data_IF_215813214604
#
_entry.id   IF_215813214604
#
_cell.length_a   1.000
_cell.length_b   1.000
_cell.length_c   1.000
_cell.angle_alpha   90.00
_cell.angle_beta   90.00
_cell.angle_gamma   90.00
#
_symmetry.space_group_name_H-M   'P 1'
#
loop_
_entity.id
_entity.type
_entity.pdbx_description
1 polymer ?
#
# COMPACT_ATOMS: atom_id res chain seq x y z
N UNK A 1 -10.17 -16.97 -18.20
CA UNK A 1 -9.49 -15.52 -18.73
C UNK A 1 -8.08 -15.61 -18.41
N UNK A 2 -7.58 -15.65 -17.23
CA UNK A 2 -5.88 -15.59 -16.89
C UNK A 2 -5.56 -16.78 -17.28
N UNK A 3 -6.11 -17.83 -17.27
CA UNK A 3 -5.39 -19.19 -17.73
C UNK A 3 -5.77 -19.31 -19.37
N UNK A 4 -6.96 -18.89 -20.02
CA UNK A 4 -6.63 -18.48 -21.29
C UNK A 4 -6.22 -17.65 -22.29
N UNK A 5 -6.58 -16.40 -21.77
CA UNK A 5 -5.38 -15.33 -22.29
C UNK A 5 -4.20 -15.47 -22.43
N UNK A 6 -3.79 -15.48 -21.00
CA UNK A 6 -2.17 -15.46 -21.28
C UNK A 6 -1.36 -16.90 -21.19
N UNK A 7 -2.06 -18.15 -21.71
CA UNK A 7 -1.79 -19.28 -21.62
C UNK A 7 -0.81 -19.59 -20.18
N UNK A 8 -1.23 -19.44 -18.88
CA UNK A 8 -0.53 -19.62 -18.18
C UNK A 8 -0.87 -21.23 -17.27
N UNK A 9 0.20 -22.25 -16.35
CA UNK A 9 -0.44 -23.13 -16.44
C UNK A 9 -1.40 -23.06 -14.93
N UNK A 10 -1.14 -22.28 -14.33
CA UNK A 10 -1.44 -22.31 -12.92
C UNK A 10 -1.61 -20.48 -12.85
N UNK A 11 -2.92 -20.25 -11.24
CA UNK A 11 -2.83 -18.69 -10.60
C UNK A 11 -2.76 -18.82 -9.39
N UNK A 12 -1.86 -18.32 -8.71
CA UNK A 12 -2.42 -18.15 -7.18
C UNK A 12 -3.59 -16.91 -6.92
N UNK A 13 -3.98 -17.05 -5.74
CA UNK A 13 -5.17 -16.17 -4.79
C UNK A 13 -4.43 -15.89 -3.68
N UNK A 14 -4.20 -14.74 -3.31
CA UNK A 14 -3.42 -14.01 -2.44
C UNK A 14 -4.28 -13.63 -0.97
N UNK A 15 -4.76 -12.46 -1.08
CA UNK A 15 -5.51 -11.93 -0.21
C UNK A 15 -7.43 -12.45 0.17
N UNK A 16 -7.98 -13.05 -0.51
CA UNK A 16 -9.05 -13.77 -0.17
C UNK A 16 -8.85 -14.40 0.77
N UNK A 17 -8.02 -15.31 1.03
CA UNK A 17 -6.99 -16.11 2.02
C UNK A 17 -6.89 -15.88 3.25
N UNK A 18 -6.90 -14.53 3.30
CA UNK A 18 -6.03 -13.97 5.12
C UNK A 18 -7.27 -14.10 5.73
N UNK A 19 -8.61 -14.19 5.13
CA UNK A 19 -10.14 -14.87 5.95
C UNK A 19 -10.08 -16.04 5.63
N UNK A 20 -9.55 -17.15 5.53
CA UNK A 20 -9.44 -18.41 5.67
C UNK A 20 -8.55 -19.23 6.36
N UNK A 21 -8.91 -19.56 7.84
CA UNK A 21 -7.89 -20.09 9.20
C UNK A 21 -7.14 -21.46 8.90
N UNK A 22 -7.72 -21.90 7.88
CA UNK A 22 -7.00 -23.32 7.99
C UNK A 22 -6.18 -22.82 6.88
N UNK A 23 -5.64 -21.89 5.59
CA UNK A 23 -4.82 -21.65 4.91
C UNK A 23 -4.32 -20.34 5.04
N UNK A 24 -4.34 -20.21 6.52
CA UNK A 24 -3.86 -18.22 6.95
C UNK A 24 -2.88 -18.43 8.08
N UNK A 25 -1.76 -18.14 8.18
CA UNK A 25 -0.82 -17.78 9.71
C UNK A 25 -1.21 -16.36 10.20
N UNK A 26 -2.32 -15.64 10.02
CA UNK A 26 -2.83 -14.03 10.56
C UNK A 26 -3.51 -14.30 11.59
N UNK A 27 -3.41 -13.45 12.86
CA UNK A 27 -3.99 -13.58 14.12
C UNK A 27 -5.32 -13.04 14.07
N UNK A 28 -5.98 -13.30 15.02
CA UNK A 28 -7.66 -13.62 15.37
C UNK A 28 -7.87 -11.88 14.86
N UNK A 29 -7.27 -11.32 15.69
CA UNK A 29 -7.78 -9.94 16.01
C UNK A 29 -7.11 -9.10 14.86
N UNK A 30 -6.14 -9.57 14.13
CA UNK A 30 -5.69 -9.45 12.61
C UNK A 30 -7.02 -9.56 11.28
N UNK A 31 -7.20 -10.84 11.91
CA UNK A 31 -8.63 -11.45 10.71
C UNK A 31 -10.33 -10.59 10.79
N UNK A 32 -10.24 -10.45 12.55
CA UNK A 32 -11.30 -9.83 12.68
C UNK A 32 -11.28 -8.17 12.25
N UNK A 33 -10.20 -7.71 12.11
CA UNK A 33 -10.05 -6.31 11.28
C UNK A 33 -9.72 -6.68 9.94
N UNK A 34 -9.43 -7.19 9.32
CA UNK A 34 -9.49 -7.36 7.86
C UNK A 34 -11.59 -7.71 7.64
N UNK A 35 -11.76 -8.70 8.43
CA UNK A 35 -13.56 -8.67 8.30
C UNK A 35 -14.69 -7.30 8.21
N UNK A 36 -14.26 -6.64 8.76
CA UNK A 36 -14.49 -5.48 9.35
C UNK A 36 -14.30 -4.25 8.19
N UNK A 37 -13.27 -4.26 7.44
CA UNK A 37 -12.51 -3.21 6.47
C UNK A 37 -13.92 -2.85 5.68
N UNK A 38 -13.59 -1.77 4.96
CA UNK A 38 -14.16 -1.07 4.53
C UNK A 38 -13.27 -0.27 3.34
N UNK A 39 -13.98 0.23 2.13
CA UNK A 39 -13.18 0.95 1.25
C UNK A 39 -12.15 1.81 1.60
N UNK A 40 -12.20 2.51 2.87
CA UNK A 40 -11.85 3.44 2.66
C UNK A 40 -10.65 3.53 4.23
N UNK A 41 -10.89 2.28 4.30
CA UNK A 41 -9.67 1.55 5.53
C UNK A 41 -8.64 0.80 4.79
N UNK A 42 -8.93 0.78 2.94
CA UNK A 42 -7.82 0.07 2.31
C UNK A 42 -7.21 1.05 1.37
N UNK A 43 -5.61 1.59 1.89
CA UNK A 43 -5.01 2.63 0.78
C UNK A 43 -3.95 2.08 0.44
N UNK A 44 -3.06 2.82 -0.58
CA UNK A 44 -1.91 2.69 -1.20
C UNK A 44 -1.49 3.86 0.25
N UNK A 45 -0.03 3.54 0.48
CA UNK A 45 0.67 4.27 1.59
C UNK A 45 1.92 4.17 1.10
N UNK A 46 3.23 5.41 2.16
CA UNK A 46 4.33 5.38 1.71
C UNK A 46 5.10 4.73 2.76
N UNK A 47 4.69 3.41 3.62
CA UNK A 47 5.45 3.28 5.43
C UNK A 47 6.38 2.30 4.52
N UNK A 48 6.02 2.16 3.30
CA UNK A 48 7.83 1.11 2.87
C UNK A 48 8.69 2.01 3.03
N UNK A 49 9.52 1.38 3.91
CA UNK A 49 11.05 1.84 3.66
C UNK A 49 12.20 1.56 2.28
N UNK A 50 11.44 0.91 1.47
CA UNK A 50 11.91 0.41 0.12
C UNK A 50 11.45 1.81 -1.04
N UNK A 51 10.65 2.49 -0.57
CA UNK A 51 10.17 3.94 -1.20
C UNK A 51 9.33 3.10 -2.24
N UNK A 52 8.38 2.29 -2.27
CA UNK A 52 7.46 1.36 -3.15
C UNK A 52 5.91 1.67 -2.35
N UNK A 53 4.92 2.05 -3.36
CA UNK A 53 3.48 2.17 -3.16
C UNK A 53 3.39 0.87 -2.43
N UNK A 54 2.76 0.78 -0.66
CA UNK A 54 2.36 -0.35 -0.01
C UNK A 54 1.08 -0.51 0.48
N UNK A 55 -0.17 -1.29 -0.08
CA UNK A 55 -1.08 -1.52 0.21
C UNK A 55 -1.92 -1.50 1.31
N UNK A 56 -2.26 -1.21 2.51
CA UNK A 56 -2.22 -0.95 3.85
C UNK A 56 -3.86 -1.13 4.36
N UNK A 57 -3.62 -1.26 5.73
CA UNK A 57 -4.98 -1.29 6.26
C UNK A 57 -5.14 -0.37 7.87
N UNK A 58 -6.20 0.13 7.68
CA UNK A 58 -6.25 1.02 8.54
C UNK A 58 -6.34 0.52 10.10
N UNK A 59 -6.16 0.99 11.18
CA UNK A 59 -6.75 0.24 12.81
C UNK A 59 -5.32 -0.84 13.12
N UNK A 60 -4.48 -1.10 12.12
CA UNK A 60 -3.77 -2.40 12.72
C UNK A 60 -3.07 -1.73 14.00
N UNK A 61 -2.43 -3.08 14.63
CA UNK A 61 -1.75 -2.85 16.08
C UNK A 61 -0.09 -2.11 15.39
N UNK A 62 0.23 -2.14 14.63
CA UNK A 62 1.04 -1.20 14.28
C UNK A 62 1.16 0.08 13.89
N UNK A 63 -0.04 0.58 13.33
CA UNK A 63 -0.47 1.70 13.34
C UNK A 63 -0.36 2.29 14.41
N UNK A 64 -1.28 2.06 15.51
CA UNK A 64 -1.29 2.33 16.86
C UNK A 64 0.00 2.39 17.67
N UNK A 65 0.63 1.64 17.27
CA UNK A 65 1.85 1.70 17.94
C UNK A 65 2.52 3.00 17.49
N UNK A 66 2.53 3.04 16.46
CA UNK A 66 3.37 4.49 15.50
C UNK A 66 2.82 5.63 16.15
N UNK A 67 1.66 5.89 15.88
CA UNK A 67 1.06 6.85 15.90
C UNK A 67 0.99 7.88 17.39
N UNK A 68 1.31 6.39 18.70
CA UNK A 68 1.33 6.27 20.03
C UNK A 68 3.32 6.68 20.01
N UNK A 69 3.99 6.44 19.59
CA UNK A 69 5.68 6.51 19.75
C UNK A 69 5.87 8.21 18.97
N UNK A 70 5.12 8.61 18.32
CA UNK A 70 5.17 9.95 17.54
C UNK A 70 4.52 11.07 18.71
N UNK A 71 3.27 10.62 19.17
CA UNK A 71 2.54 10.99 20.61
C UNK A 71 4.04 11.42 21.54
N UNK A 72 4.56 10.60 21.46
CA UNK A 72 5.46 10.16 23.21
C UNK A 72 6.74 10.79 22.18
N UNK A 73 7.09 11.42 21.29
CA UNK A 73 8.50 12.01 20.52
C UNK A 73 9.31 10.78 20.38
N UNK A 74 9.35 9.79 20.42
CA UNK A 74 9.69 8.70 20.12
C UNK A 74 9.67 7.92 18.83
N UNK A 75 9.53 8.45 18.06
CA UNK A 75 9.30 8.00 16.56
C UNK A 75 10.33 6.89 16.01
N UNK A 76 9.54 5.80 15.06
CA UNK A 76 10.74 4.86 14.37
C UNK A 76 10.37 3.54 15.18
N UNK A 77 11.38 2.62 14.42
CA UNK A 77 11.32 1.03 15.41
C UNK A 77 12.24 0.78 15.97
N UNK A 78 12.37 -0.24 16.91
CA UNK A 78 13.83 -0.71 17.15
C UNK A 78 13.81 -1.80 16.68
N UNK A 79 15.02 -2.09 15.69
CA UNK A 79 15.27 -2.98 14.38
C UNK A 79 15.70 -4.17 14.52
N UNK A 80 15.51 -5.11 15.37
CA UNK A 80 16.24 -6.16 15.59
C UNK A 80 17.27 -6.86 14.74
N UNK A 81 16.53 -7.33 13.65
CA UNK A 81 16.72 -7.97 12.75
C UNK A 81 17.97 -7.00 11.53
N UNK A 82 18.12 -6.09 11.59
CA UNK A 82 18.82 -5.07 10.71
C UNK A 82 19.02 -5.30 9.27
N UNK A 83 17.80 -5.80 9.01
CA UNK A 83 17.96 -6.48 7.22
C UNK A 83 18.53 -5.94 6.13
N UNK A 84 17.85 -4.64 6.18
CA UNK A 84 17.81 -3.17 5.35
C UNK A 84 18.88 -2.59 5.70
N UNK A 85 19.59 -2.04 4.99
CA UNK A 85 21.01 -0.71 4.55
C UNK A 85 20.38 0.01 3.93
N UNK A 86 19.39 0.41 3.90
CA UNK A 86 19.15 1.80 2.95
C UNK A 86 19.56 2.88 2.72
N UNK A 87 19.69 4.03 3.87
CA UNK A 87 20.26 5.08 3.92
C UNK A 87 22.02 4.73 4.16
N UNK A 88 22.84 5.33 3.88
CA UNK A 88 24.31 5.56 4.36
C UNK A 88 24.05 7.54 5.00
N UNK A 89 23.33 7.64 5.03
CA UNK A 89 23.32 9.31 5.23
C UNK A 89 23.55 9.56 7.01
N UNK A 90 24.00 8.83 7.62
CA UNK A 90 24.28 8.34 9.09
C UNK A 90 24.86 7.06 9.11
N UNK A 91 25.27 6.08 8.61
CA UNK A 91 26.06 5.12 8.76
C UNK A 91 26.41 4.47 7.37
N UNK A 92 27.96 4.93 7.22
CA UNK A 92 28.55 4.12 6.10
C UNK A 92 28.01 2.86 6.03
N UNK A 93 27.50 1.66 6.81
CA UNK A 93 27.16 0.15 6.45
C UNK A 93 25.52 0.48 6.07
N UNK A 94 24.74 1.46 6.53
CA UNK A 94 23.23 1.97 5.81
C UNK A 94 22.85 1.54 7.17
N UNK A 95 21.57 2.55 7.56
CA UNK A 95 20.30 2.23 7.96
C UNK A 95 19.28 1.93 7.42
N UNK A 96 17.69 1.26 8.08
CA UNK A 96 16.63 1.61 7.89
C UNK A 96 15.88 2.95 7.46
N UNK A 97 15.47 3.06 7.04
CA UNK A 97 14.65 4.49 6.91
C UNK A 97 13.38 4.54 8.35
N UNK A 98 13.05 3.50 8.24
CA UNK A 98 12.06 3.37 9.53
C UNK A 98 12.58 2.86 11.03
N UNK A 99 14.17 3.04 11.45
CA UNK A 99 14.50 3.13 12.47
C UNK A 99 14.44 4.18 12.98
N UNK A 100 14.57 3.82 14.44
CA UNK A 100 14.42 4.75 15.44
C UNK A 100 16.01 5.33 15.32
N UNK A 101 17.10 5.08 15.11
CA UNK A 101 17.97 5.79 14.73
C UNK A 101 17.95 7.02 13.62
N UNK A 102 17.49 6.11 12.63
CA UNK A 102 17.16 7.32 11.48
C UNK A 102 16.15 8.36 11.53
N UNK A 103 15.53 8.50 11.94
CA UNK A 103 14.23 8.73 12.25
C UNK A 103 14.53 9.52 13.59
N UNK A 104 15.34 9.33 14.83
CA UNK A 104 15.89 10.42 15.51
C UNK A 104 16.98 11.48 14.64
N UNK A 105 17.48 11.39 13.98
CA UNK A 105 18.82 11.81 13.45
C UNK A 105 17.96 13.18 12.82
N UNK A 106 16.97 12.28 11.76
CA UNK A 106 16.18 13.07 10.78
C UNK A 106 15.32 14.06 11.28
N UNK A 107 14.72 14.25 12.52
CA UNK A 107 14.18 14.65 13.28
C UNK A 107 14.62 15.71 13.92
N UNK A 108 15.52 15.58 14.92
CA UNK A 108 16.91 16.54 15.07
C UNK A 108 16.76 17.65 14.07
N UNK A 109 17.44 17.22 12.88
CA UNK A 109 17.84 17.96 11.49
C UNK A 109 16.91 18.99 11.37
N UNK A 110 15.49 18.35 10.81
CA UNK A 110 14.27 19.01 11.21
C UNK A 110 13.65 20.17 12.21
N UNK A 111 14.44 19.97 13.24
CA UNK A 111 14.15 20.93 14.06
C UNK A 111 14.90 21.92 14.36
N UNK A 112 16.30 22.06 13.22
CA UNK A 112 16.99 23.27 13.14
C UNK A 112 16.58 24.05 12.07
N UNK A 113 15.39 23.54 11.55
CA UNK A 113 14.81 24.05 10.62
C UNK A 113 13.76 24.98 10.56
N UNK A 114 13.22 24.75 12.20
CA UNK A 114 11.73 24.91 12.49
C UNK A 114 11.25 26.24 12.15
N UNK A 115 12.29 27.17 12.53
CA UNK A 115 12.02 28.67 12.55
C UNK A 115 12.24 29.15 11.08
N UNK A 116 12.45 28.63 10.46
CA UNK A 116 12.53 29.24 8.78
C UNK A 116 11.34 28.19 7.73
N UNK A 117 11.02 27.30 8.25
CA UNK A 117 9.76 26.73 7.69
C UNK A 117 8.42 27.23 8.00
N UNK A 118 7.87 26.91 7.06
CA UNK A 118 6.41 27.35 7.43
C UNK A 118 5.51 26.21 8.66
N UNK A 119 4.96 26.42 9.27
CA UNK A 119 4.24 24.86 9.69
C UNK A 119 3.70 24.20 8.85
N UNK A 120 2.89 24.12 8.32
CA UNK A 120 2.47 23.29 6.93
C UNK A 120 3.61 22.58 6.49
N UNK A 121 4.78 23.13 5.92
CA UNK A 121 6.10 22.35 5.41
C UNK A 121 6.92 21.79 6.86
N UNK A 122 6.52 22.27 7.61
CA UNK A 122 7.61 21.69 8.63
C UNK A 122 6.93 20.24 9.02
N UNK A 123 5.43 20.18 9.99
CA UNK A 123 4.29 18.80 9.80
C UNK A 123 4.38 17.90 8.13
N UNK A 124 4.50 18.42 7.30
CA UNK A 124 4.77 17.64 5.89
C UNK A 124 5.83 16.78 6.19
N UNK A 125 7.18 17.49 6.19
CA UNK A 125 8.48 16.94 6.44
C UNK A 125 8.08 16.07 7.38
N UNK A 126 8.37 16.23 8.69
CA UNK A 126 8.18 15.20 9.78
C UNK A 126 6.99 13.75 9.71
N UNK A 127 6.17 14.22 8.94
CA UNK A 127 4.67 12.77 8.54
C UNK A 127 5.82 11.90 7.78
N UNK A 128 5.98 12.71 6.83
CA UNK A 128 7.57 11.87 5.66
C UNK A 128 8.26 11.13 6.33
N UNK A 129 9.31 11.76 7.34
CA UNK A 129 9.87 11.12 8.04
C UNK A 129 9.42 10.06 9.22
N UNK A 130 8.25 10.27 10.06
CA UNK A 130 8.03 9.62 10.72
C UNK A 130 6.58 7.99 10.25
N UNK A 131 6.33 8.40 9.08
CA UNK A 131 5.54 7.78 8.04
C UNK A 131 6.09 6.19 8.22
N UNK A 132 7.65 5.78 7.93
CA UNK A 132 8.04 4.53 7.50
C UNK A 132 7.81 3.99 8.72
N UNK A 133 7.52 2.51 8.30
CA UNK A 133 7.46 1.33 9.14
C UNK A 133 8.51 0.31 9.10
N UNK A 134 8.39 -0.36 9.92
CA UNK A 134 9.44 -1.93 10.19
C UNK A 134 8.49 -2.90 9.84
N UNK A 135 8.90 -3.13 8.12
CA UNK A 135 8.12 -3.95 7.18
C UNK A 135 8.28 -5.98 7.79
N UNK A 136 9.41 -5.27 7.95
CA UNK A 136 10.17 -6.79 8.19
C UNK A 136 9.71 -7.71 9.01
N UNK A 137 9.36 -7.11 10.44
CA UNK A 137 8.97 -7.91 11.41
C UNK A 137 7.34 -7.55 11.43
N UNK A 138 6.81 -6.32 11.25
CA UNK A 138 5.58 -6.17 11.13
C UNK A 138 4.51 -7.01 10.17
N UNK A 139 5.04 -7.73 9.07
CA UNK A 139 4.68 -8.51 8.24
C UNK A 139 4.56 -10.02 8.73
N UNK A 140 5.87 -10.45 9.46
CA UNK A 140 5.93 -11.31 10.57
C UNK A 140 4.74 -11.82 11.57
N UNK A 141 4.81 -10.59 12.08
CA UNK A 141 4.15 -10.71 13.67
C UNK A 141 2.91 -11.51 13.65
N UNK A 142 1.80 -11.06 12.09
CA UNK A 142 0.92 -11.86 12.18
C UNK A 142 0.65 -13.09 12.54
N UNK A 143 2.00 -14.10 11.85
CA UNK A 143 2.46 -15.49 11.51
C UNK A 143 2.77 -15.78 13.24
N UNK A 144 3.73 -14.92 13.86
CA UNK A 144 4.16 -15.05 15.04
C UNK A 144 3.14 -14.94 16.55
N UNK A 145 2.22 -14.20 16.81
CA UNK A 145 1.07 -14.51 17.43
C UNK A 145 -0.24 -15.49 17.20
N UNK A 146 -0.32 -15.70 15.52
CA UNK A 146 -1.18 -16.75 15.85
C UNK A 146 -0.46 -18.44 16.11
N UNK A 147 0.60 -18.26 15.82
CA UNK A 147 1.45 -19.47 16.47
C UNK A 147 2.11 -19.67 17.90
N UNK A 148 1.83 -18.95 18.87
CA UNK A 148 2.33 -18.45 19.84
C UNK A 148 3.72 -18.13 19.89
N UNK A 149 4.41 -17.71 19.23
CA UNK A 149 5.81 -17.37 18.97
C UNK A 149 6.36 -16.44 19.45
N UNK A 150 7.40 -16.42 20.79
CA UNK A 150 7.49 -15.27 21.29
C UNK A 150 8.83 -14.77 20.51
N UNK A 151 9.24 -13.39 20.13
CA UNK A 151 10.43 -13.08 19.06
C UNK A 151 10.65 -11.34 19.53
N UNK A 152 11.76 -11.10 19.77
CA UNK A 152 12.21 -9.88 19.56
C UNK A 152 11.33 -9.29 19.03
N UNK A 153 10.88 -8.42 18.81
CA UNK A 153 10.44 -7.33 17.77
C UNK A 153 8.96 -7.24 17.94
N UNK A 154 8.21 -7.91 18.51
CA UNK A 154 6.75 -7.83 19.16
C UNK A 154 6.53 -6.61 19.18
N UNK A 155 6.97 -5.71 19.81
CA UNK A 155 6.34 -4.56 20.29
C UNK A 155 5.93 -3.50 18.84
N UNK A 156 6.81 -4.19 17.80
CA UNK A 156 6.02 -3.07 16.27
C UNK A 156 4.66 -3.43 16.01
N UNK A 157 3.85 -4.33 16.68
CA UNK A 157 2.62 -4.99 16.17
C UNK A 157 2.50 -5.42 14.77
N UNK A 158 1.38 -5.77 14.02
CA UNK A 158 1.14 -6.34 13.30
C UNK A 158 1.21 -5.01 11.74
N UNK A 159 1.83 -5.55 10.41
CA UNK A 159 0.96 -5.22 9.55
C UNK A 159 0.88 -6.21 8.74
N UNK A 160 0.07 -5.52 7.87
CA UNK A 160 -1.01 -6.76 6.68
C UNK A 160 -1.02 -5.92 5.87
N UNK A 161 -0.82 -6.37 4.12
CA UNK A 161 -0.98 -6.27 2.73
C UNK A 161 -1.86 -6.38 2.54
N UNK A 162 -3.04 -6.13 2.56
CA UNK A 162 -4.34 -6.98 2.00
C UNK A 162 -4.42 -5.96 0.66
N UNK A 163 -5.06 -6.49 -0.55
CA UNK A 163 -5.66 -6.14 -1.79
C UNK A 163 -6.48 -5.38 -1.90
N UNK A 164 -7.15 -4.46 -2.45
CA UNK A 164 -7.83 -3.50 -2.27
C UNK A 164 -9.59 -4.33 -2.07
N UNK A 165 -9.53 -5.39 -2.63
CA UNK A 165 -10.87 -6.21 -2.81
C UNK A 165 -10.93 -6.74 -1.45
N UNK A 166 -10.52 -6.73 -0.42
CA UNK A 166 -11.12 -7.28 1.04
C UNK A 166 -11.98 -6.56 1.40
N UNK A 167 -12.32 -5.13 1.24
CA UNK A 167 -13.70 -4.67 1.67
C UNK A 167 -14.46 -4.99 1.38
N UNK A 168 -14.52 -6.53 0.47
CA UNK A 168 -15.74 -7.20 -0.29
C UNK A 168 -16.33 -8.45 0.41
N UNK A 169 -15.39 -8.77 1.79
CA UNK A 169 -15.69 -9.90 2.48
C UNK A 169 -16.00 -9.04 4.01
N UNK A 170 -16.58 -9.84 4.43
CA UNK A 170 -17.45 -9.34 6.05
C UNK A 170 -16.83 -10.38 6.98
N UNK A 171 -16.43 -11.77 6.39
CA UNK A 171 -15.82 -12.82 7.88
C UNK A 171 -15.13 -13.53 7.49
N UNK A 172 -14.52 -14.18 8.57
CA UNK A 172 -13.59 -15.52 7.75
C UNK A 172 -14.58 -16.83 7.09
N UNK A 173 -14.16 -17.59 6.56
CA UNK A 173 -14.88 -18.98 5.89
C UNK A 173 -14.05 -19.48 5.50
N UNK A 174 -14.19 -21.03 5.63
CA UNK A 174 -13.47 -22.38 5.29
C UNK A 174 -13.12 -21.92 3.98
N UNK A 175 -11.80 -23.00 3.99
CA UNK A 175 -10.73 -23.41 2.62
C UNK A 175 -11.84 -24.04 1.72
N UNK A 176 -12.78 -25.16 1.65
CA UNK A 176 -13.93 -25.76 1.16
C UNK A 176 -14.76 -24.46 0.41
N UNK A 177 -15.22 -23.42 1.49
CA UNK A 177 -16.42 -22.25 0.69
C UNK A 177 -15.13 -21.11 0.13
N UNK A 178 -14.20 -20.60 0.58
CA UNK A 178 -13.51 -19.91 -0.38
C UNK A 178 -13.08 -21.03 -1.71
N UNK A 179 -12.44 -21.95 -1.87
CA UNK A 179 -12.65 -22.71 -2.96
C UNK A 179 -13.63 -22.84 -4.02
N UNK A 180 -14.97 -23.08 -3.78
CA UNK A 180 -16.30 -22.85 -4.48
C UNK A 180 -16.68 -21.73 -4.67
N UNK A 181 -16.21 -21.00 -3.50
CA UNK A 181 -16.22 -18.89 -4.63
C UNK A 181 -15.50 -18.93 -6.10
N UNK A 182 -13.87 -19.56 -5.75
CA UNK A 182 -13.30 -19.50 -6.97
C UNK A 182 -13.60 -19.86 -8.18
N UNK A 183 -14.26 -21.00 -7.80
CA UNK A 183 -14.73 -21.80 -8.79
C UNK A 183 -15.93 -21.26 -9.60
N UNK A 184 -16.44 -20.49 -8.80
CA UNK A 184 -17.76 -20.07 -9.23
C UNK A 184 -19.37 -20.55 -8.62
N UNK A 185 -18.73 -21.94 -7.86
CA UNK A 185 -19.75 -22.42 -7.25
C UNK A 185 -21.18 -22.09 -6.28
N UNK A 186 -20.06 -21.13 -5.21
CA UNK A 186 -20.88 -20.27 -4.39
C UNK A 186 -20.70 -18.48 -4.28
N UNK A 187 -20.47 -18.05 -3.73
CA UNK A 187 -20.29 -16.52 -3.75
C UNK A 187 -19.98 -16.39 -2.07
N UNK A 188 -19.22 -15.83 -1.35
CA UNK A 188 -18.54 -15.56 -0.08
C UNK A 188 -18.68 -14.10 -0.30
N UNK A 189 -18.71 -13.31 -1.76
CA UNK A 189 -18.83 -11.32 -1.53
C UNK A 189 -20.06 -11.48 -0.64
N UNK A 190 -19.80 -10.15 -0.15
CA UNK A 190 -21.17 -9.30 1.03
C UNK A 190 -21.47 -8.40 -0.12
N UNK A 191 -20.71 -7.63 -0.47
CA UNK A 191 -21.05 -6.41 -1.23
C UNK A 191 -21.45 -6.75 -3.01
N UNK A 192 -22.49 -6.74 -3.24
CA UNK A 192 -22.85 -7.04 -4.44
C UNK A 192 -22.20 -5.88 -5.77
N UNK A 193 -22.73 -4.60 -5.21
CA UNK A 193 -22.47 -3.73 -5.66
C UNK A 193 -21.30 -2.91 -5.71
N UNK A 194 -19.85 -3.34 -6.17
CA UNK A 194 -19.23 -2.86 -6.05
C UNK A 194 -18.17 -3.06 -7.39
N UNK A 195 -17.12 -1.34 -7.25
CA UNK A 195 -16.56 -1.27 -8.59
C UNK A 195 -15.74 -2.24 -9.04
N UNK A 196 -15.57 -2.23 -10.49
CA UNK A 196 -14.90 -3.42 -10.99
C UNK A 196 -12.74 -3.10 -10.54
N UNK A 197 -12.31 -3.74 -9.98
CA UNK A 197 -11.17 -4.51 -9.66
C UNK A 197 -10.14 -3.97 -10.23
N UNK A 198 -10.03 -3.50 -11.34
CA UNK A 198 -8.87 -2.86 -12.46
C UNK A 198 -9.09 -1.21 -12.24
N UNK A 199 -10.43 -0.74 -12.55
CA UNK A 199 -10.96 0.66 -12.06
C UNK A 199 -10.50 1.22 -10.99
N UNK A 200 -10.40 0.29 -9.49
CA UNK A 200 -10.27 0.80 -8.31
C UNK A 200 -9.19 1.13 -8.07
N UNK A 201 -8.41 -0.06 -8.67
CA UNK A 201 -6.47 0.15 -8.69
C UNK A 201 -6.14 1.32 -9.51
N UNK A 202 -6.62 1.14 -10.72
CA UNK A 202 -6.42 2.55 -11.40
C UNK A 202 -6.64 4.36 -10.35
N UNK A 203 -7.77 3.83 -9.47
CA UNK A 203 -7.75 5.24 -9.08
C UNK A 203 -7.01 5.23 -8.02
N UNK A 204 -6.33 4.16 -6.94
CA UNK A 204 -5.37 4.00 -6.25
C UNK A 204 -4.38 4.69 -6.76
N UNK A 205 -3.89 3.96 -7.74
CA UNK A 205 -2.30 4.55 -8.02
C UNK A 205 -2.46 6.11 -8.78
N UNK A 206 -3.62 6.60 -9.02
CA UNK A 206 -3.93 7.95 -9.73
C UNK A 206 -3.63 8.49 -8.47
N UNK A 207 -4.58 8.63 -7.61
CA UNK A 207 -4.48 9.44 -6.32
C UNK A 207 -3.14 9.33 -5.58
N UNK A 208 -2.05 7.66 -5.02
CA UNK A 208 -1.12 7.97 -4.99
C UNK A 208 0.00 8.97 -5.79
N UNK A 209 -0.35 9.19 -7.42
CA UNK A 209 0.46 9.92 -8.00
C UNK A 209 0.46 11.36 -7.70
N UNK A 210 -0.87 11.40 -7.53
CA UNK A 210 -1.42 13.10 -7.15
C UNK A 210 -0.71 13.43 -5.44
N UNK A 211 -1.01 12.66 -4.78
CA UNK A 211 -0.31 12.57 -3.26
C UNK A 211 1.09 12.97 -3.07
N UNK A 212 2.11 11.93 -4.11
CA UNK A 212 3.28 11.83 -4.11
C UNK A 212 3.87 13.36 -4.71
N UNK A 213 3.25 13.63 -5.51
CA UNK A 213 3.72 14.96 -6.21
C UNK A 213 2.84 16.07 -5.03
N UNK A 214 2.06 16.55 -4.76
CA UNK A 214 1.66 17.30 -3.66
C UNK A 214 2.58 17.22 -2.28
N UNK A 215 3.09 15.94 -1.89
CA UNK A 215 3.51 16.04 -0.78
C UNK A 215 5.08 16.32 -0.68
N UNK A 216 5.92 16.64 -2.06
CA UNK A 216 7.37 17.61 -1.83
C UNK A 216 7.00 18.63 -1.35
N UNK A 217 8.38 18.88 -0.06
CA UNK A 217 8.64 20.60 0.59
C UNK A 217 9.90 20.66 0.46
N UNK A 218 10.80 20.06 -0.45
CA UNK A 218 12.29 20.19 -0.82
C UNK A 218 12.27 20.38 -2.28
N UNK A 219 13.28 20.69 -2.98
CA UNK A 219 13.76 21.28 -4.19
C UNK A 219 13.53 19.78 -4.51
N UNK A 220 12.92 19.43 -6.11
CA UNK A 220 12.73 18.57 -6.79
C UNK A 220 13.80 18.04 -8.14
N UNK A 221 14.08 16.98 -7.69
CA UNK A 221 15.31 15.96 -8.38
C UNK A 221 14.72 15.32 -9.75
N UNK A 222 15.83 15.37 -10.62
CA UNK A 222 15.42 14.71 -11.97
C UNK A 222 15.04 13.43 -11.80
N UNK A 223 15.53 12.96 -11.37
CA UNK A 223 15.12 11.40 -10.23
C UNK A 223 13.58 11.32 -10.20
N UNK A 224 13.15 11.51 -9.63
CA UNK A 224 11.92 12.36 -9.27
C UNK A 224 10.34 12.68 -10.45
N UNK A 225 11.15 13.68 -11.40
CA UNK A 225 10.22 14.13 -11.97
C UNK A 225 10.23 12.73 -12.97
N UNK A 226 11.07 12.14 -13.43
CA UNK A 226 11.07 10.54 -14.06
C UNK A 226 10.87 9.60 -13.68
N UNK A 227 10.39 9.64 -12.40
CA UNK A 227 10.10 8.64 -11.71
C UNK A 227 8.37 8.40 -12.47
N UNK A 228 8.01 10.19 -11.46
CA UNK A 228 6.65 10.46 -12.20
C UNK A 228 6.09 10.51 -13.44
N UNK A 229 6.98 10.88 -14.42
CA UNK A 229 6.85 10.90 -15.70
C UNK A 229 6.49 9.30 -16.08
N UNK A 230 7.58 8.31 -16.14
CA UNK A 230 7.59 7.08 -16.02
C UNK A 230 6.01 6.29 -15.79
N UNK A 231 5.40 6.63 -14.39
CA UNK A 231 4.64 6.07 -13.42
C UNK A 231 3.50 6.46 -14.16
N UNK A 232 2.94 7.86 -14.84
CA UNK A 232 1.94 8.16 -15.57
C UNK A 232 1.75 7.65 -16.96
N UNK A 233 2.99 7.43 -17.57
CA UNK A 233 2.82 7.05 -18.81
C UNK A 233 2.61 5.60 -18.65
N UNK A 234 3.31 4.46 -17.45
CA UNK A 234 2.74 2.90 -17.55
C UNK A 234 1.11 3.37 -16.88
N UNK A 235 0.72 3.73 -16.29
CA UNK A 235 -0.52 4.02 -16.79
C UNK A 235 -1.63 4.11 -17.37
N UNK A 236 -1.46 5.27 -18.19
CA UNK A 236 -1.87 5.44 -19.75
C UNK A 236 -1.62 4.35 -19.94
N UNK A 237 -0.70 3.73 -20.71
CA UNK A 237 -0.06 2.69 -21.32
C UNK A 237 -0.84 1.23 -20.57
N UNK A 238 -1.18 1.09 -19.58
CA UNK A 238 -2.17 0.18 -18.46
C UNK A 238 -3.66 0.40 -18.87
N UNK A 239 -4.28 1.28 -19.12
CA UNK A 239 -5.33 2.55 -19.64
C UNK A 239 -5.72 1.26 -20.77
N UNK A 240 -4.83 1.57 -21.99
CA UNK A 240 -4.89 0.90 -23.17
C UNK A 240 -4.94 -0.31 -23.30
N UNK A 241 -4.21 -0.98 -22.18
CA UNK A 241 -4.06 -2.65 -22.22
C UNK A 241 -5.35 -2.97 -22.11
N UNK A 242 -5.49 -2.37 -20.45
CA UNK A 242 -7.27 -3.01 -20.28
C UNK A 242 -8.23 -2.48 -21.57
N UNK A 243 -8.38 -1.91 -21.94
CA UNK A 243 -9.00 -1.59 -23.24
C UNK A 243 -9.20 -2.21 -23.96
N UNK A 244 -8.59 -2.63 -24.43
CA UNK A 244 -8.00 -3.68 -25.55
C UNK A 244 -8.35 -5.29 -25.15
N UNK A 245 -7.91 -5.62 -24.13
CA UNK A 245 -8.23 -6.59 -23.22
C UNK A 245 -9.81 -6.77 -22.89
N UNK A 246 -10.47 -5.79 -22.70
CA UNK A 246 -12.04 -5.91 -22.32
C UNK A 246 -12.84 -6.08 -23.73
N UNK A 247 -12.07 -5.63 -24.52
CA UNK A 247 -12.70 -5.07 -26.22
C UNK A 247 -12.92 -6.95 -26.53
N UNK A 248 -11.51 -7.56 -26.12
CA UNK A 248 -11.05 -8.86 -26.88
C UNK A 248 -12.04 -9.67 -26.25
N UNK A 249 -12.55 -10.13 -24.76
CA UNK A 249 -12.57 -10.65 -24.18
C UNK A 249 -14.52 -10.68 -24.05
N UNK A 250 -15.14 -11.71 -24.50
CA UNK A 250 -16.10 -12.09 -24.01
C UNK A 250 -17.09 -11.82 -22.96
N UNK A 251 -15.92 -12.24 -21.43
CA UNK A 251 -16.05 -12.66 -20.11
C UNK A 251 -16.56 -11.05 -19.53
N UNK A 252 -15.81 -9.60 -20.59
CA UNK A 252 -16.46 -8.17 -19.64
C UNK A 252 -17.89 -7.85 -20.15
N UNK A 253 -18.37 -8.65 -21.10
CA UNK A 253 -18.98 -8.00 -22.07
C UNK A 253 -20.35 -6.94 -21.28
N UNK A 254 -20.71 -7.35 -20.01
CA UNK A 254 -21.50 -7.08 -19.28
C UNK A 254 -20.85 -5.80 -18.33
N UNK A 255 -20.16 -5.41 -18.48
CA UNK A 255 -19.17 -4.60 -17.54
C UNK A 255 -18.52 -3.48 -18.20
N UNK A 256 -18.27 -4.00 -19.53
CA UNK A 256 -17.09 -3.27 -20.08
C UNK A 256 -17.88 -1.82 -20.57
N UNK A 257 -19.23 -0.92 -21.01
CA UNK A 257 -19.17 0.19 -21.66
C UNK A 257 -19.18 0.74 -20.02
N UNK A 258 -19.36 0.77 -18.69
CA UNK A 258 -19.21 1.21 -17.24
C UNK A 258 -17.57 1.50 -17.04
N UNK A 259 -17.18 -0.13 -17.45
CA UNK A 259 -15.06 0.25 -17.23
C UNK A 259 -15.02 1.43 -18.18
N UNK A 260 -15.14 0.89 -19.67
CA UNK A 260 -14.57 2.47 -20.21
C UNK A 260 -14.58 4.15 -20.37
N UNK A 261 -16.18 3.57 -19.51
CA UNK A 261 -16.56 5.00 -19.48
C UNK A 261 -15.75 5.56 -17.79
N UNK A 262 -15.52 4.75 -16.91
CA UNK A 262 -14.51 5.16 -15.89
C UNK A 262 -13.27 5.14 -16.24
N UNK A 263 -12.42 4.34 -17.40
CA UNK A 263 -11.14 4.49 -17.83
C UNK A 263 -11.08 5.98 -18.43
N UNK A 264 -12.17 6.19 -19.35
CA UNK A 264 -11.99 7.64 -19.72
C UNK A 264 -12.08 8.60 -19.18
N UNK A 265 -12.80 8.61 -17.86
CA UNK A 265 -13.00 9.83 -16.70
C UNK A 265 -11.11 9.88 -16.35
N UNK A 266 -10.41 8.72 -15.97
CA UNK A 266 -9.64 9.02 -15.22
C UNK A 266 -8.14 8.84 -16.30
N UNK A 267 -8.62 8.93 -17.52
CA UNK A 267 -7.05 8.68 -18.59
C UNK A 267 -7.17 10.74 -18.73
N UNK A 268 -8.29 11.13 -18.77
CA UNK A 268 -8.22 12.82 -18.37
C UNK A 268 -7.88 13.03 -17.24
N UNK A 269 -8.30 12.69 -16.00
CA UNK A 269 -7.91 13.08 -14.88
C UNK A 269 -5.74 12.67 -14.96
N UNK A 270 -5.81 12.04 -15.99
CA UNK A 270 -4.21 11.90 -15.52
C UNK A 270 -3.46 12.54 -16.63
N UNK A 271 -4.02 13.11 -17.97
CA UNK A 271 -3.65 13.91 -18.73
C UNK A 271 -3.66 15.51 -17.90
N UNK A 272 -4.25 15.66 -17.40
CA UNK A 272 -4.49 16.98 -16.33
C UNK A 272 -3.31 17.17 -15.09
N UNK A 273 -2.98 16.20 -14.73
CA UNK A 273 -1.72 16.08 -13.96
C UNK A 273 -0.63 16.28 -14.62
N UNK A 274 -0.03 17.93 -14.05
CA UNK A 274 1.30 18.02 -14.04
C UNK A 274 2.22 18.02 -13.20
N UNK A 275 3.39 17.30 -14.11
CA UNK A 275 4.33 17.16 -13.49
C UNK A 275 5.49 18.38 -13.48
N UNK A 276 6.06 18.56 -12.13
CA UNK A 276 6.58 19.79 -12.19
C UNK A 276 7.93 19.87 -12.70
N UNK A 277 8.77 20.91 -13.30
CA UNK A 277 9.86 21.42 -14.22
C UNK A 277 10.72 21.64 -13.39
N UNK A 278 12.13 21.01 -13.48
CA UNK A 278 13.14 21.76 -12.76
C UNK A 278 13.03 23.25 -12.54
N UNK A 279 13.02 24.23 -11.81
CA UNK A 279 13.50 25.12 -12.28
C UNK A 279 15.01 25.45 -12.58
N UNK A 280 15.85 25.88 -13.56
CA UNK A 280 16.64 26.33 -13.80
C UNK A 280 16.84 27.60 -13.05
N UNK A 281 18.10 27.53 -11.82
CA UNK A 281 18.39 28.81 -11.37
C UNK A 281 19.10 29.95 -11.96
#
# INVERSE_FOLDING_TARGET
MKLDHYEVDSVGWGSPFLLVPEATSVDKHTRDLLAGAKEDDLYLSHISPLGIPFNTLRGTTNEKLKLKRIEESKAGSSCPKRFLALSKEYDAKGICTSSKKFQDLKLEELLLEKDILTAEVFEKKKNSITEKACLCVGLANASYLENDIKIKGQAQGVIICPGPNMAYFDKEVSLSKMVQHIYGNASVLTVTNRPNLFVKELKMYLDYLKNEISAVTEEITLGQIKKWNSFKNNLLAGIGYYEDLFAATPFFESTKKEVFSQFNSYKLELFEIEIPELKLA
#
